data_IF_017092615380
#
_entry.id   IF_017092615380
#
_cell.length_a   1.000
_cell.length_b   1.000
_cell.length_c   1.000
_cell.angle_alpha   90.00
_cell.angle_beta   90.00
_cell.angle_gamma   90.00
#
_symmetry.space_group_name_H-M   'P 1'
#
loop_
_entity.id
_entity.type
_entity.pdbx_description
1 polymer ?
#
# COMPACT_ATOMS: atom_id res chain seq x y z
N UNK A 1 -19.76 -3.66 29.17
CA UNK A 1 -19.47 -2.77 28.10
C UNK A 1 -19.91 -2.92 26.73
N UNK A 2 -20.35 -2.17 25.59
CA UNK A 2 -20.50 -3.01 24.22
C UNK A 2 -18.96 -3.37 23.75
N UNK A 3 -19.17 -4.39 22.92
CA UNK A 3 -17.81 -4.45 21.62
C UNK A 3 -17.89 -3.55 21.11
N UNK A 4 -16.21 -3.12 21.07
CA UNK A 4 -16.04 -2.09 19.60
C UNK A 4 -15.98 -2.66 18.41
N UNK A 5 -16.38 -2.20 17.46
CA UNK A 5 -16.73 -2.97 15.62
C UNK A 5 -15.83 -2.87 15.63
N UNK A 6 -14.61 -3.57 14.77
CA UNK A 6 -13.32 -3.18 14.18
C UNK A 6 -13.65 -3.84 12.57
N UNK A 7 -13.65 -3.06 11.48
CA UNK A 7 -13.80 -2.89 10.70
C UNK A 7 -12.37 -3.55 9.92
N UNK A 8 -12.36 -4.64 9.28
CA UNK A 8 -11.04 -4.93 8.79
C UNK A 8 -11.33 -4.62 7.13
N UNK A 9 -10.53 -4.43 6.73
CA UNK A 9 -10.48 -3.61 5.26
C UNK A 9 -9.61 -4.58 4.33
N UNK A 10 -10.14 -5.40 3.41
CA UNK A 10 -8.68 -6.26 2.63
C UNK A 10 -8.84 -6.92 1.55
N UNK A 11 -8.30 -6.75 0.47
CA UNK A 11 -7.90 -7.55 -0.41
C UNK A 11 -6.99 -6.00 -1.17
N UNK A 12 -8.13 -5.96 -2.35
CA UNK A 12 -7.15 -4.57 -3.30
C UNK A 12 -7.40 -5.01 -4.94
N UNK A 13 -6.56 -3.79 -5.59
CA UNK A 13 -6.44 -4.08 -7.07
C UNK A 13 -4.88 -4.69 -7.00
N UNK A 14 -4.60 -4.17 -6.31
CA UNK A 14 -2.97 -4.68 -6.08
C UNK A 14 -2.46 -6.46 -6.83
N UNK A 15 -1.12 -6.26 -6.72
CA UNK A 15 -1.06 -7.67 -6.90
C UNK A 15 -0.50 -8.45 -5.68
N UNK A 16 -0.61 -7.97 -4.37
CA UNK A 16 -0.55 -8.55 -3.01
C UNK A 16 -1.86 -8.34 -3.02
N UNK A 17 -3.21 -8.83 -3.34
CA UNK A 17 -4.38 -9.10 -3.07
C UNK A 17 -4.43 -10.16 -2.23
N UNK A 18 -3.93 -11.24 -2.23
CA UNK A 18 -4.18 -12.45 -1.77
C UNK A 18 -2.92 -12.48 -0.55
N UNK A 19 -2.23 -11.53 -0.07
CA UNK A 19 -1.02 -11.05 0.74
C UNK A 19 -2.28 -10.74 2.10
N UNK A 20 -3.28 -9.48 1.35
CA UNK A 20 -3.94 -8.86 2.38
C UNK A 20 -4.94 -9.69 2.51
N UNK A 21 -5.67 -10.75 1.91
CA UNK A 21 -6.41 -11.79 2.40
C UNK A 21 -6.17 -12.54 3.20
N UNK A 22 -4.77 -13.49 3.43
CA UNK A 22 -4.29 -13.81 4.80
C UNK A 22 -3.70 -13.00 5.88
N UNK A 23 -3.26 -11.69 5.62
CA UNK A 23 -3.43 -10.88 6.63
C UNK A 23 -4.44 -10.74 7.11
N UNK A 24 -5.74 -10.27 6.77
CA UNK A 24 -7.14 -10.09 7.24
C UNK A 24 -7.46 -11.49 7.99
N UNK A 25 -7.02 -12.41 7.50
CA UNK A 25 -7.35 -13.92 8.62
C UNK A 25 -6.36 -13.56 9.48
N UNK A 26 -5.55 -13.66 9.73
CA UNK A 26 -4.35 -13.41 10.91
C UNK A 26 -4.72 -12.82 11.64
N UNK A 27 -5.18 -11.41 11.52
CA UNK A 27 -5.74 -10.33 12.45
C UNK A 27 -7.31 -11.03 13.04
N UNK A 28 -7.73 -11.71 12.41
CA UNK A 28 -9.32 -12.10 12.81
C UNK A 28 -9.34 -13.53 13.86
N UNK A 29 -8.18 -14.33 13.53
CA UNK A 29 -7.30 -15.58 14.47
C UNK A 29 -7.15 -15.04 15.56
N UNK A 30 -6.50 -13.54 15.74
CA UNK A 30 -5.99 -13.49 16.35
C UNK A 30 -6.45 -11.82 17.87
N UNK A 31 -7.29 -11.61 17.29
CA UNK A 31 -8.28 -10.66 17.77
C UNK A 31 -8.97 -11.09 18.81
N UNK A 32 -8.98 -9.82 19.86
CA UNK A 32 -9.63 -10.04 21.39
C UNK A 32 -11.33 -10.38 21.13
N UNK A 33 -12.19 -11.20 21.14
CA UNK A 33 -13.10 -11.44 20.61
C UNK A 33 -14.01 -10.96 21.92
N UNK A 34 -13.91 -10.66 22.75
CA UNK A 34 -13.92 -10.59 24.37
C UNK A 34 -14.00 -8.83 24.29
N UNK A 35 -13.33 -8.19 23.32
CA UNK A 35 -13.61 -6.62 23.69
C UNK A 35 -14.41 -6.08 22.12
N UNK A 36 -13.71 -6.73 21.08
CA UNK A 36 -14.25 -6.22 19.73
C UNK A 36 -15.13 -7.36 18.74
N UNK A 37 -15.57 -6.79 17.79
CA UNK A 37 -16.36 -7.74 16.75
C UNK A 37 -16.07 -7.18 15.84
N UNK A 38 -15.18 -8.06 15.09
CA UNK A 38 -14.59 -8.33 13.63
C UNK A 38 -15.56 -7.76 12.51
N UNK A 39 -15.55 -6.96 11.44
CA UNK A 39 -16.54 -6.94 10.44
C UNK A 39 -15.56 -7.06 9.31
N UNK A 40 -15.34 -7.83 8.14
CA UNK A 40 -14.65 -8.03 7.23
C UNK A 40 -15.61 -7.12 6.00
N UNK A 41 -14.72 -6.30 5.15
CA UNK A 41 -15.00 -5.47 4.19
C UNK A 41 -14.05 -5.74 2.51
N UNK A 42 -14.20 -6.67 1.82
CA UNK A 42 -13.42 -7.42 1.11
C UNK A 42 -13.74 -6.21 0.00
N UNK A 43 -12.53 -5.82 -0.49
CA UNK A 43 -12.29 -5.43 -1.67
C UNK A 43 -11.78 -6.03 -3.12
N UNK A 44 -12.12 -6.04 -3.86
CA UNK A 44 -12.23 -7.28 -5.23
C UNK A 44 -11.17 -6.28 -6.05
N UNK A 45 -10.38 -7.55 -7.09
CA UNK A 45 -9.31 -6.66 -7.70
C UNK A 45 -10.14 -6.22 -8.94
N UNK A 46 -11.21 -5.91 -9.09
CA UNK A 46 -11.69 -5.52 -9.62
C UNK A 46 -12.28 -3.62 -9.39
N UNK A 47 -12.09 -3.46 -8.02
CA UNK A 47 -12.26 -2.11 -7.18
C UNK A 47 -13.70 -2.22 -6.44
N UNK A 48 -14.18 -3.54 -6.37
CA UNK A 48 -15.63 -3.31 -5.98
C UNK A 48 -15.76 -3.79 -4.16
N UNK A 49 -16.12 -3.20 -3.53
CA UNK A 49 -16.62 -3.22 -2.42
C UNK A 49 -17.98 -4.26 -1.39
N UNK A 50 -17.45 -5.13 -1.18
CA UNK A 50 -18.27 -6.33 -0.42
C UNK A 50 -18.00 -6.57 0.80
N UNK A 51 -19.52 -7.22 1.63
CA UNK A 51 -19.26 -7.21 3.03
C UNK A 51 -18.96 -8.78 3.19
N UNK A 52 -18.61 -9.23 4.19
CA UNK A 52 -17.56 -10.77 4.15
C UNK A 52 -18.64 -11.23 5.45
N UNK A 53 -18.79 -12.54 5.60
CA UNK A 53 -19.25 -13.57 6.62
C UNK A 53 -18.20 -14.56 6.76
N UNK A 54 -17.97 -14.37 8.37
CA UNK A 54 -16.84 -15.59 8.87
C UNK A 54 -17.58 -16.64 9.04
N UNK A 55 -16.55 -17.24 8.58
CA UNK A 55 -16.78 -18.90 8.21
C UNK A 55 -15.50 -19.48 9.32
N UNK A 56 -15.33 -20.79 9.36
CA UNK A 56 -14.95 -21.62 9.94
C UNK A 56 -14.64 -23.17 8.95
N UNK A 57 -13.39 -22.81 8.67
CA UNK A 57 -12.50 -23.88 8.08
C UNK A 57 -11.39 -24.49 8.87
N UNK A 58 -11.52 -25.84 9.01
CA UNK A 58 -10.10 -26.57 9.24
C UNK A 58 -9.85 -26.18 10.42
N UNK A 59 -10.99 -25.38 11.42
CA UNK A 59 -10.52 -25.41 12.64
C UNK A 59 -10.57 -23.41 13.23
N UNK A 60 -10.23 -22.64 12.17
CA UNK A 60 -9.71 -21.44 12.02
C UNK A 60 -10.69 -20.74 11.32
N UNK A 61 -10.88 -19.13 11.92
CA UNK A 61 -11.86 -18.38 11.67
C UNK A 61 -11.77 -17.96 10.10
N UNK A 62 -12.06 -17.51 9.24
CA UNK A 62 -11.82 -17.16 7.82
C UNK A 62 -13.05 -16.10 7.35
N UNK A 63 -12.65 -15.13 6.85
CA UNK A 63 -13.18 -13.80 5.75
C UNK A 63 -14.06 -14.41 4.81
N UNK A 64 -15.33 -15.04 4.61
CA UNK A 64 -15.61 -15.30 3.01
C UNK A 64 -15.71 -14.42 2.12
N UNK A 65 -15.35 -13.82 1.35
CA UNK A 65 -15.58 -13.04 0.04
C UNK A 65 -17.08 -13.34 -0.45
N UNK A 66 -17.99 -14.13 -0.57
CA UNK A 66 -19.30 -13.84 -1.21
C UNK A 66 -20.00 -13.10 -0.30
N UNK A 67 -20.07 -11.66 -0.47
CA UNK A 67 -20.66 -11.07 0.39
C UNK A 67 -21.50 -9.82 -0.96
N UNK A 68 -22.66 -9.18 -0.37
CA UNK A 68 -23.42 -8.36 -0.95
C UNK A 68 -22.85 -7.23 -1.27
N UNK A 69 -22.70 -6.36 -2.26
CA UNK A 69 -22.43 -4.85 -2.49
C UNK A 69 -22.18 -4.07 -1.32
N UNK A 70 -21.62 -3.26 -1.17
CA UNK A 70 -21.98 -2.64 -0.06
C UNK A 70 -21.95 -0.52 -0.54
N UNK A 71 -22.45 -0.01 -0.26
CA UNK A 71 -22.15 1.77 -0.19
C UNK A 71 -21.71 2.27 1.02
N UNK A 72 -20.95 3.39 0.91
CA UNK A 72 -20.36 3.99 2.05
C UNK A 72 -21.50 5.65 2.09
N UNK A 73 -21.26 5.52 3.71
CA UNK A 73 -22.59 6.83 3.72
C UNK A 73 -21.85 7.81 4.77
N UNK A 74 -21.09 8.87 4.25
CA UNK A 74 -20.43 10.00 4.91
C UNK A 74 -21.43 10.61 5.82
N UNK A 75 -20.38 10.93 6.75
CA UNK A 75 -21.27 11.51 7.99
C UNK A 75 -22.78 10.51 8.96
N UNK A 76 -23.09 9.68 8.04
CA UNK A 76 -23.80 8.38 8.87
C UNK A 76 -23.42 8.10 10.09
N UNK A 77 -23.89 7.67 11.28
CA UNK A 77 -23.55 7.04 12.40
C UNK A 77 -23.37 5.65 11.87
N UNK A 78 -23.91 5.37 10.95
CA UNK A 78 -23.65 3.57 10.06
C UNK A 78 -22.95 3.69 9.05
N UNK A 79 -21.90 4.02 8.72
CA UNK A 79 -21.30 4.40 7.38
C UNK A 79 -21.51 3.29 5.98
N UNK A 80 -21.20 1.88 6.76
CA UNK A 80 -21.72 1.23 5.68
C UNK A 80 -23.08 1.03 5.88
N UNK A 81 -23.93 0.81 4.20
CA UNK A 81 -24.73 0.41 3.93
C UNK A 81 -24.31 -1.07 3.44
N UNK A 82 -24.94 -1.93 3.42
CA UNK A 82 -25.23 -3.41 2.80
C UNK A 82 -26.21 -3.41 1.62
N UNK A 83 -27.71 -3.10 2.12
CA UNK A 83 -28.56 -2.78 1.18
C UNK A 83 -29.34 -1.96 2.01
N UNK A 84 -30.95 -1.52 1.39
CA UNK A 84 -32.01 -0.31 2.12
C UNK A 84 -31.83 -0.92 3.75
N UNK A 85 -31.89 -1.93 4.11
CA UNK A 85 -32.35 -2.32 5.67
C UNK A 85 -31.13 -2.90 6.36
N UNK A 86 -30.03 -2.87 6.08
CA UNK A 86 -28.87 -3.34 6.59
C UNK A 86 -27.72 -2.36 6.25
N UNK A 87 -27.48 -2.09 7.67
CA UNK A 87 -26.24 -0.98 7.71
C UNK A 87 -25.11 -1.03 8.59
N UNK A 88 -24.06 -0.71 8.69
CA UNK A 88 -23.04 -1.59 9.45
C UNK A 88 -22.41 -0.33 10.35
N UNK A 89 -22.60 0.00 11.94
CA UNK A 89 -21.69 0.91 13.06
C UNK A 89 -20.63 0.15 13.05
N UNK A 90 -19.68 1.42 12.72
CA UNK A 90 -18.19 1.03 12.90
C UNK A 90 -17.24 1.94 13.78
N UNK A 91 -16.59 1.42 14.93
CA UNK A 91 -16.21 2.33 15.79
C UNK A 91 -14.42 2.32 15.23
N UNK A 92 -13.99 1.52 14.86
CA UNK A 92 -12.34 1.87 14.24
C UNK A 92 -12.37 1.00 12.89
N UNK A 93 -11.98 1.71 11.94
CA UNK A 93 -11.85 0.87 10.63
C UNK A 93 -9.94 0.06 10.81
N UNK A 94 -9.63 -1.17 10.36
CA UNK A 94 -8.22 -1.38 10.11
C UNK A 94 -8.05 -1.82 8.65
N UNK A 95 -7.46 -1.16 7.76
CA UNK A 95 -7.25 -1.02 6.33
C UNK A 95 -5.90 -2.22 6.66
N UNK A 96 -6.04 -3.03 5.90
CA UNK A 96 -4.64 -4.33 5.62
C UNK A 96 -4.73 -4.53 4.20
N UNK A 97 -4.98 -3.71 3.00
CA UNK A 97 -4.73 -3.66 1.87
C UNK A 97 -3.27 -3.36 1.87
N UNK A 98 -3.00 -4.42 1.29
CA UNK A 98 -0.75 -4.08 0.52
C UNK A 98 -0.90 -3.32 -0.64
N UNK A 99 0.00 -2.32 -1.04
CA UNK A 99 0.46 -1.59 -1.78
C UNK A 99 -0.33 -0.53 -2.59
N UNK A 100 -0.94 -0.51 -3.16
CA UNK A 100 -1.39 0.38 -4.18
C UNK A 100 -3.06 0.30 -3.85
N UNK A 101 -3.70 1.45 -3.51
CA UNK A 101 -5.07 1.52 -2.89
C UNK A 101 -5.05 1.17 -1.23
N UNK A 102 -4.51 0.66 -1.05
CA UNK A 102 -3.89 0.87 0.59
C UNK A 102 -2.50 1.61 1.55
N UNK A 103 -1.71 1.30 0.81
CA UNK A 103 -1.07 1.79 1.50
C UNK A 103 -0.45 3.38 0.95
N UNK A 104 -0.97 3.87 -0.25
CA UNK A 104 -0.79 5.03 -0.97
C UNK A 104 -1.70 6.49 -0.24
N UNK A 105 -2.43 6.06 0.44
CA UNK A 105 -3.44 7.28 1.41
C UNK A 105 -4.63 7.23 0.71
N UNK A 106 -4.71 5.94 -0.55
CA UNK A 106 -6.41 6.15 -0.92
C UNK A 106 -7.03 5.85 -0.23
N UNK A 107 -7.16 4.91 0.56
CA UNK A 107 -8.30 4.34 1.68
C UNK A 107 -8.34 5.08 2.87
N UNK A 108 -7.10 5.45 2.95
CA UNK A 108 -7.22 6.65 4.21
C UNK A 108 -7.97 7.65 4.09
N UNK A 109 -8.24 7.97 2.61
CA UNK A 109 -8.84 8.88 2.23
C UNK A 109 -10.02 8.57 2.49
N UNK A 110 -10.10 7.84 2.37
CA UNK A 110 -11.66 7.04 2.64
C UNK A 110 -12.39 6.96 3.65
N UNK A 111 -12.10 6.46 4.47
CA UNK A 111 -12.24 6.38 5.95
C UNK A 111 -12.04 7.80 6.34
N UNK A 112 -10.66 8.63 6.15
CA UNK A 112 -11.61 10.07 6.82
C UNK A 112 -12.51 10.89 6.38
N UNK A 113 -13.11 10.78 4.89
CA UNK A 113 -14.42 10.99 4.53
C UNK A 113 -15.93 10.96 5.67
N UNK A 114 -15.22 9.24 5.77
CA UNK A 114 -16.21 8.50 6.92
C UNK A 114 -16.28 9.08 8.18
N UNK A 115 -15.40 10.10 8.36
CA UNK A 115 -15.73 10.58 9.90
C UNK A 115 -14.99 9.32 10.96
N UNK A 116 -13.69 8.49 10.82
CA UNK A 116 -14.29 7.46 11.81
C UNK A 116 -12.59 7.22 12.11
N UNK A 117 -12.38 6.60 13.43
CA UNK A 117 -10.41 6.48 13.56
C UNK A 117 -9.97 5.36 12.57
N UNK A 118 -9.13 5.28 11.79
CA UNK A 118 -8.79 4.05 11.78
C UNK A 118 -6.82 3.61 12.33
N UNK A 119 -6.58 2.29 12.18
CA UNK A 119 -5.06 1.83 12.97
C UNK A 119 -4.47 2.05 11.16
N UNK A 120 -2.89 2.49 11.60
CA UNK A 120 -2.23 2.72 10.85
C UNK A 120 -1.80 4.03 10.42
N UNK A 121 -1.28 3.90 9.63
CA UNK A 121 -0.29 5.83 9.23
C UNK A 121 -1.61 6.51 8.20
N UNK A 122 -1.62 7.72 8.43
CA UNK A 122 -2.61 8.78 8.27
C UNK A 122 -2.45 9.12 6.45
N UNK A 123 -3.41 9.76 5.76
CA UNK A 123 -3.23 9.71 4.13
C UNK A 123 -2.30 10.26 3.94
N UNK A 124 -1.34 11.36 4.60
CA UNK A 124 -0.11 11.95 4.13
C UNK A 124 0.79 11.01 4.45
N UNK A 125 0.89 10.88 4.95
CA UNK A 125 2.16 9.82 5.98
C UNK A 125 2.09 8.62 4.94
N UNK A 126 1.09 8.20 4.45
CA UNK A 126 1.35 7.28 3.28
C UNK A 126 1.47 7.27 2.29
N UNK A 127 1.03 8.35 1.68
CA UNK A 127 1.16 9.15 0.14
C UNK A 127 2.62 9.23 0.09
N UNK A 128 3.00 10.13 0.78
CA UNK A 128 4.34 10.26 0.89
C UNK A 128 5.61 8.94 0.81
N UNK A 129 5.25 8.47 1.69
CA UNK A 129 5.89 6.94 2.19
C UNK A 129 6.08 5.71 0.77
N UNK A 130 5.17 5.83 0.28
CA UNK A 130 4.64 4.86 -0.61
C UNK A 130 5.36 6.12 -2.03
N UNK A 131 5.68 7.14 -2.32
CA UNK A 131 6.71 7.41 -3.19
C UNK A 131 7.95 7.93 -2.83
N UNK A 132 8.85 7.09 -3.33
CA UNK A 132 10.38 6.92 -2.80
C UNK A 132 11.18 8.26 -3.06
N UNK A 133 10.61 8.99 -3.98
CA UNK A 133 11.78 10.34 -4.86
C UNK A 133 11.09 11.00 -3.54
N UNK A 134 9.89 11.50 -3.03
CA UNK A 134 9.81 12.38 -2.06
C UNK A 134 10.23 11.99 -0.66
N UNK A 135 10.22 10.63 -0.32
CA UNK A 135 10.51 9.73 1.44
C UNK A 135 11.92 10.20 0.91
N UNK A 136 12.42 10.22 -0.10
CA UNK A 136 14.60 10.68 -0.39
C UNK A 136 14.39 12.07 -0.33
N UNK A 137 13.65 12.89 -0.36
CA UNK A 137 13.61 14.05 -0.43
C UNK A 137 13.65 14.72 0.95
N UNK A 138 12.55 14.11 2.12
CA UNK A 138 12.45 14.62 3.07
C UNK A 138 13.25 13.55 3.91
N UNK A 139 13.93 12.86 3.83
CA UNK A 139 15.02 12.43 4.77
C UNK A 139 15.91 12.68 5.07
N UNK A 140 16.64 13.22 3.01
CA UNK A 140 17.76 13.89 2.96
C UNK A 140 18.04 15.35 3.44
N UNK A 141 16.59 15.99 4.03
CA UNK A 141 16.34 17.58 4.03
C UNK A 141 16.51 17.30 6.14
N UNK A 142 16.08 15.77 6.79
CA UNK A 142 16.49 15.88 7.72
C UNK A 142 18.00 14.98 8.32
N UNK A 143 19.07 14.90 7.30
CA UNK A 143 20.19 15.09 7.52
C UNK A 143 20.86 13.38 7.35
N UNK A 144 19.52 12.46 7.10
CA UNK A 144 19.73 10.89 6.71
C UNK A 144 20.34 10.55 5.50
N UNK A 145 21.69 10.36 5.13
CA UNK A 145 22.23 9.58 4.26
C UNK A 145 21.26 8.77 3.22
N UNK A 146 21.15 9.25 1.79
CA UNK A 146 20.84 8.37 1.08
C UNK A 146 21.65 7.92 0.03
N UNK A 147 20.67 6.93 -0.81
CA UNK A 147 21.58 6.62 -2.16
C UNK A 147 21.46 8.00 -3.41
N UNK A 148 22.73 8.10 -3.67
CA UNK A 148 22.57 8.97 -5.04
C UNK A 148 21.33 8.48 -6.25
N UNK A 149 20.65 9.14 -6.67
CA UNK A 149 19.77 9.32 -8.12
C UNK A 149 19.59 9.69 -8.64
N UNK A 150 18.79 9.45 -9.69
CA UNK A 150 18.59 10.98 -10.91
C UNK A 150 16.97 10.47 -11.30
N UNK A 151 15.99 11.26 -11.15
CA UNK A 151 14.50 11.34 -11.42
C UNK A 151 14.84 11.15 -13.09
N UNK A 152 13.87 10.66 -13.86
CA UNK A 152 13.76 10.28 -15.76
C UNK A 152 12.23 11.33 -15.55
N UNK A 153 12.63 12.19 -16.24
CA UNK A 153 11.46 13.49 -16.74
C UNK A 153 10.47 12.72 -17.83
N UNK A 154 9.55 12.61 -18.65
CA UNK A 154 8.76 12.01 -19.59
C UNK A 154 9.49 10.95 -20.32
N UNK A 155 10.95 11.94 -20.66
CA UNK A 155 12.01 10.94 -21.69
C UNK A 155 12.88 11.00 -21.03
N UNK A 156 13.90 9.83 -21.72
CA UNK A 156 15.19 9.68 -21.85
C UNK A 156 15.95 10.32 -22.92
N UNK A 157 16.89 11.04 -22.64
CA UNK A 157 17.54 11.99 -23.33
C UNK A 157 19.14 11.62 -23.15
N UNK A 158 19.63 11.03 -24.29
CA UNK A 158 21.37 11.12 -24.06
C UNK A 158 21.90 12.36 -23.41
N UNK A 159 21.17 13.38 -23.19
CA UNK A 159 21.86 14.16 -21.74
C UNK A 159 21.70 13.44 -20.15
N UNK A 160 21.12 12.99 -20.21
CA UNK A 160 20.35 12.60 -18.96
C UNK A 160 21.00 11.07 -18.75
N UNK A 161 21.20 10.17 -19.99
CA UNK A 161 22.11 9.14 -19.55
C UNK A 161 23.58 9.18 -19.61
N UNK A 162 24.34 10.62 -20.16
CA UNK A 162 25.54 10.78 -19.69
C UNK A 162 26.03 11.37 -18.33
N UNK A 163 24.19 12.22 -17.61
CA UNK A 163 24.52 12.61 -16.47
C UNK A 163 24.63 11.46 -15.52
N UNK A 164 23.68 10.14 -15.51
CA UNK A 164 23.72 8.87 -14.94
C UNK A 164 24.80 8.64 -14.82
N UNK A 165 24.90 8.25 -15.79
CA UNK A 165 26.88 7.55 -15.51
C UNK A 165 27.86 8.47 -14.86
N UNK A 166 27.49 9.82 -14.94
CA UNK A 166 29.16 10.44 -14.29
C UNK A 166 27.95 10.27 -12.44
N UNK A 167 26.83 10.77 -12.56
CA UNK A 167 26.76 10.95 -10.79
C UNK A 167 26.48 9.79 -10.05
N UNK A 168 25.78 8.40 -10.99
CA UNK A 168 25.87 7.19 -10.24
C UNK A 168 26.54 6.14 -11.01
N UNK A 169 26.56 5.84 -12.18
CA UNK A 169 27.48 4.75 -12.56
C UNK A 169 26.62 3.32 -12.74
N UNK A 170 27.54 2.18 -12.67
CA UNK A 170 27.14 1.05 -12.61
C UNK A 170 28.04 -0.10 -11.92
N UNK A 171 26.78 -0.77 -11.30
CA UNK A 171 25.45 -1.20 -11.18
C UNK A 171 24.65 -0.27 -10.61
N UNK A 172 23.56 0.17 -11.33
CA UNK A 172 22.60 0.87 -10.85
C UNK A 172 21.04 0.02 -10.71
N UNK A 173 19.89 0.74 -9.77
CA UNK A 173 18.81 0.60 -9.80
C UNK A 173 17.58 1.45 -10.87
N UNK A 174 17.16 0.93 -12.00
CA UNK A 174 15.67 1.91 -11.93
C UNK A 174 14.49 1.37 -11.12
N UNK A 175 13.80 2.21 -10.70
CA UNK A 175 12.88 2.13 -10.05
C UNK A 175 11.81 2.72 -10.07
N UNK A 176 10.28 2.17 -9.98
CA UNK A 176 8.86 2.38 -10.22
C UNK A 176 9.14 3.70 -8.95
N UNK A 177 8.61 4.76 -8.77
CA UNK A 177 8.48 5.93 -7.39
C UNK A 177 7.80 5.19 -6.33
N UNK A 178 6.49 4.91 -7.31
CA UNK A 178 4.88 4.83 -6.38
C UNK A 178 4.77 3.53 -6.42
N UNK A 179 5.61 2.60 -6.79
CA UNK A 179 5.02 1.02 -6.53
C UNK A 179 5.81 0.83 -5.38
N UNK A 180 5.39 -0.68 -4.86
CA UNK A 180 5.43 -1.70 -4.07
C UNK A 180 5.92 -2.85 -4.70
N UNK A 181 6.03 -4.14 -3.82
CA UNK A 181 6.46 -5.30 -4.24
C UNK A 181 7.53 -5.43 -5.45
N UNK A 182 8.31 -4.51 -5.28
CA UNK A 182 9.41 -4.94 -6.31
C UNK A 182 9.11 -4.76 -8.03
N UNK A 183 7.67 -4.46 -8.39
CA UNK A 183 6.97 -3.87 -9.35
C UNK A 183 8.12 -2.59 -10.08
N UNK A 184 8.45 -2.86 -11.42
CA UNK A 184 9.08 -1.78 -12.19
C UNK A 184 10.65 -1.41 -11.26
N UNK A 185 11.25 -2.13 -10.54
CA UNK A 185 12.00 -2.15 -9.95
C UNK A 185 13.57 -3.42 -11.43
N UNK A 186 14.54 -2.87 -11.66
CA UNK A 186 15.50 -3.49 -12.31
C UNK A 186 16.63 -2.76 -12.22
N UNK A 187 17.68 -3.72 -11.67
CA UNK A 187 19.36 -3.85 -11.81
C UNK A 187 19.55 -3.42 -13.47
N UNK A 188 20.84 -2.18 -13.63
CA UNK A 188 21.43 -2.72 -14.91
C UNK A 188 22.84 -2.47 -14.46
N UNK A 189 23.38 -3.39 -15.54
CA UNK A 189 25.27 -3.18 -15.20
C UNK A 189 25.53 -2.62 -16.22
N UNK A 190 25.23 -1.97 -17.38
CA UNK A 190 25.45 -0.88 -18.29
C UNK A 190 24.31 -0.04 -19.07
N UNK A 191 24.86 0.80 -19.98
CA UNK A 191 24.10 1.62 -20.46
C UNK A 191 22.87 0.88 -21.27
N UNK A 192 22.85 -0.31 -21.87
CA UNK A 192 21.97 -0.84 -22.52
C UNK A 192 20.70 -1.23 -21.73
N UNK A 193 21.21 -1.53 -20.49
CA UNK A 193 20.23 -2.39 -19.64
C UNK A 193 19.67 -1.55 -19.32
N UNK A 194 20.23 0.02 -18.68
CA UNK A 194 20.14 0.90 -18.37
C UNK A 194 18.40 1.44 -19.45
N UNK A 195 18.74 1.76 -20.61
CA UNK A 195 18.00 2.32 -21.41
C UNK A 195 16.79 1.42 -21.78
N UNK A 196 16.91 -0.16 -21.54
CA UNK A 196 15.80 -1.18 -21.48
C UNK A 196 14.66 -0.88 -20.38
N UNK A 197 16.15 -0.79 -19.18
CA UNK A 197 14.57 -1.18 -17.87
C UNK A 197 14.06 0.33 -17.85
N UNK A 198 14.30 1.58 -18.11
CA UNK A 198 13.45 2.45 -17.97
C UNK A 198 12.54 2.38 -18.18
N UNK A 199 12.64 2.03 -20.28
CA UNK A 199 11.46 1.77 -20.64
C UNK A 199 10.40 0.68 -20.16
N UNK A 200 11.02 -0.04 -19.70
CA UNK A 200 10.19 -1.14 -18.89
C UNK A 200 9.30 -0.33 -17.46
N UNK A 201 9.89 -0.01 -16.84
CA UNK A 201 9.62 1.08 -16.05
C UNK A 201 8.45 2.13 -15.66
N UNK A 202 8.25 2.91 -17.00
CA UNK A 202 7.71 3.71 -18.03
C UNK A 202 6.53 3.08 -17.95
N UNK A 203 6.39 2.10 -18.46
CA UNK A 203 5.04 0.92 -18.66
C UNK A 203 4.44 0.96 -17.33
N UNK A 204 4.45 1.10 -16.43
CA UNK A 204 3.80 1.28 -14.99
C UNK A 204 3.56 2.65 -14.60
N UNK A 205 4.40 3.32 -15.01
CA UNK A 205 4.41 4.86 -14.05
C UNK A 205 5.03 5.79 -14.97
N UNK A 206 4.64 6.91 -14.61
CA UNK A 206 5.82 8.35 -15.61
C UNK A 206 6.79 8.89 -13.86
N UNK A 207 6.30 8.44 -13.07
CA UNK A 207 7.54 8.67 -12.19
C UNK A 207 8.73 7.67 -12.14
N UNK A 208 9.63 7.64 -12.98
CA UNK A 208 11.37 6.41 -12.58
C UNK A 208 11.97 7.36 -11.92
N UNK A 209 12.95 6.92 -11.45
CA UNK A 209 14.34 7.17 -10.81
C UNK A 209 15.23 6.25 -10.85
N UNK A 210 16.54 6.20 -11.10
CA UNK A 210 17.76 5.69 -11.15
C UNK A 210 17.90 5.76 -9.98
N UNK A 211 18.45 4.81 -9.15
CA UNK A 211 19.51 5.14 -8.02
C UNK A 211 21.22 3.80 -8.18
N UNK A 212 21.81 4.36 -7.24
CA UNK A 212 23.11 3.95 -7.03
C UNK A 212 23.00 2.43 -6.51
N UNK A 213 23.46 1.66 -7.12
CA UNK A 213 23.61 -0.01 -6.16
C UNK A 213 24.61 0.53 -4.88
N UNK A 214 24.12 -0.24 -4.07
CA UNK A 214 24.64 -0.04 -2.98
C UNK A 214 25.22 -1.96 -3.17
N UNK A 215 26.65 -2.01 -2.61
CA UNK A 215 27.49 -3.27 -2.90
C UNK A 215 27.41 -3.84 -1.64
N UNK A 216 27.42 -5.25 -1.14
CA UNK A 216 27.63 -6.25 -0.17
C UNK A 216 26.44 -4.91 0.69
N UNK A 217 25.77 -4.50 0.45
CA UNK A 217 24.12 -4.35 1.33
C UNK A 217 24.01 -5.79 2.56
N UNK A 218 23.56 -5.06 3.61
CA UNK A 218 22.59 -5.78 4.41
C UNK A 218 21.31 -5.11 4.80
N UNK A 219 20.19 -6.16 4.37
CA UNK A 219 19.02 -5.56 4.15
C UNK A 219 18.63 -5.51 5.62
N UNK A 220 17.65 -4.35 6.54
CA UNK A 220 17.26 -4.30 7.49
C UNK A 220 15.85 -4.16 7.71
N UNK A 221 14.92 -4.64 8.21
CA UNK A 221 14.18 -4.42 8.21
C UNK A 221 13.45 -3.84 9.68
N UNK A 222 12.76 -2.86 10.26
CA UNK A 222 12.33 -2.11 11.24
C UNK A 222 10.50 -1.94 11.12
N UNK A 223 10.33 -2.21 12.26
CA UNK A 223 8.56 -1.57 12.36
C UNK A 223 8.58 -0.81 13.24
N UNK A 224 8.14 0.12 13.01
CA UNK A 224 7.73 0.84 14.05
C UNK A 224 5.78 1.17 14.44
N UNK A 225 5.75 1.21 15.93
CA UNK A 225 4.42 1.38 15.93
C UNK A 225 4.20 2.59 17.18
N UNK A 226 3.46 3.39 17.07
CA UNK A 226 3.23 4.41 17.71
C UNK A 226 2.11 4.32 18.93
N UNK A 227 2.22 4.21 20.35
CA UNK A 227 1.32 3.86 21.01
C UNK A 227 0.66 5.06 22.21
#
# INVERSE_FOLDING_TARGET
MRKKTICIIFGGISVEHEVSIISANSILNNIDLKKYRPVGLYLTKKGIFKNCKIITKSGKKQFSPQGYLISFKPGAKKPIEINKNMSIEVDVFFPIIHGTGGEDGSIQGLIKILDRPFIGCDMLGSAITMNKILTKELVKKEGINITKYEIIENSLSDKKIKMIKKNIGFPCFVKAANLGSSIGVYKANNEKELKLNIKKSLNFTNNVFVEEAVINAAEIEVSALQV
#
